data_IF_818003893642
#
_entry.id   IF_818003893642
#
_cell.length_a   1.000
_cell.length_b   1.000
_cell.length_c   1.000
_cell.angle_alpha   90.00
_cell.angle_beta   90.00
_cell.angle_gamma   90.00
#
_symmetry.space_group_name_H-M   'P 1'
#
loop_
_entity.id
_entity.type
_entity.pdbx_description
1 polymer ?
#
# COMPACT_ATOMS: atom_id res chain seq x y z
N UNK A 1 -3.66 1.41 -35.11
CA UNK A 1 -3.93 2.72 -34.11
C UNK A 1 -4.98 2.06 -33.47
N UNK A 2 -4.93 1.28 -32.18
CA UNK A 2 -5.85 0.87 -31.24
C UNK A 2 -6.68 2.02 -30.62
N UNK A 3 -8.12 1.54 -30.39
CA UNK A 3 -8.70 3.14 -29.76
C UNK A 3 -9.59 2.31 -28.31
N UNK A 4 -9.02 2.58 -27.40
CA UNK A 4 -10.11 2.51 -26.27
C UNK A 4 -10.60 3.63 -25.38
N UNK A 5 -11.25 3.11 -24.01
CA UNK A 5 -11.93 4.04 -23.25
C UNK A 5 -10.57 4.51 -22.30
N UNK A 6 -10.07 3.59 -22.11
CA UNK A 6 -9.33 4.20 -20.78
C UNK A 6 -8.04 3.52 -20.85
N UNK A 7 -6.48 3.88 -20.75
CA UNK A 7 -5.37 3.24 -20.74
C UNK A 7 -4.56 3.36 -19.93
N UNK A 8 -4.49 2.00 -18.79
CA UNK A 8 -3.44 2.25 -17.48
C UNK A 8 -2.56 1.82 -17.71
N UNK A 9 -1.40 3.01 -17.50
CA UNK A 9 -0.38 2.48 -17.13
C UNK A 9 0.63 2.50 -15.81
N UNK A 10 1.17 1.35 -16.08
CA UNK A 10 1.30 0.47 -14.95
C UNK A 10 0.00 -1.00 -14.32
N UNK A 11 0.79 -2.04 -15.25
CA UNK A 11 -0.14 -2.83 -14.29
C UNK A 11 0.05 -3.73 -12.65
N UNK A 12 0.66 -2.83 -12.00
CA UNK A 12 0.87 -2.99 -10.90
C UNK A 12 -0.48 -3.47 -10.04
N UNK A 13 -0.15 -3.70 -8.55
CA UNK A 13 -1.45 -4.14 -7.89
C UNK A 13 -2.92 -3.08 -8.11
N UNK A 14 -2.50 -1.56 -7.99
CA UNK A 14 -3.53 -0.82 -8.13
C UNK A 14 -3.90 -0.56 -9.21
N UNK A 15 -3.25 -0.42 -10.86
CA UNK A 15 -3.56 -0.22 -11.99
C UNK A 15 -4.65 -1.60 -12.63
N UNK A 16 -4.58 -2.84 -12.04
CA UNK A 16 -4.84 -3.54 -12.18
C UNK A 16 -6.41 -3.81 -11.43
N UNK A 17 -6.33 -3.16 -10.14
CA UNK A 17 -7.66 -3.11 -9.24
C UNK A 17 -8.77 -2.03 -10.34
N UNK A 18 -8.08 -0.85 -10.78
CA UNK A 18 -8.75 -0.18 -11.22
C UNK A 18 -9.39 -0.78 -12.63
N UNK A 19 -8.82 -1.56 -13.19
CA UNK A 19 -8.98 -2.52 -14.68
C UNK A 19 -9.85 -3.43 -13.99
N UNK A 20 -10.03 -4.30 -13.17
CA UNK A 20 -10.73 -5.17 -12.63
C UNK A 20 -11.82 -4.28 -12.10
N UNK A 21 -11.96 -3.22 -11.45
CA UNK A 21 -13.03 -2.36 -11.22
C UNK A 21 -13.84 -1.68 -12.13
N UNK A 22 -13.59 -1.80 -13.57
CA UNK A 22 -14.22 -1.04 -14.48
C UNK A 22 -15.02 -2.61 -15.76
N UNK A 23 -14.38 -3.85 -15.07
CA UNK A 23 -15.08 -5.00 -16.23
C UNK A 23 -16.43 -4.59 -15.73
N UNK A 24 -16.96 -4.91 -16.71
CA UNK A 24 -18.37 -5.06 -17.32
C UNK A 24 -19.00 -3.43 -17.18
N UNK A 25 -18.64 -2.30 -16.97
CA UNK A 25 -18.92 -0.99 -17.10
C UNK A 25 -18.90 -0.58 -18.80
N UNK A 26 -18.99 -1.30 -19.44
CA UNK A 26 -19.24 -1.16 -20.97
C UNK A 26 -18.11 0.20 -21.67
N UNK A 27 -16.67 0.36 -20.60
CA UNK A 27 -15.85 1.03 -20.94
C UNK A 27 -14.74 -0.29 -21.54
N UNK A 28 -13.90 0.01 -22.48
CA UNK A 28 -12.93 -0.28 -23.34
C UNK A 28 -11.11 -0.11 -22.29
N UNK A 29 -10.98 -1.64 -21.67
CA UNK A 29 -9.48 -0.84 -20.72
C UNK A 29 -8.27 -1.92 -21.63
N UNK A 30 -7.36 -0.90 -22.07
CA UNK A 30 -6.27 -1.32 -22.20
C UNK A 30 -4.74 -0.58 -20.61
N UNK A 31 -4.54 -2.09 -20.27
CA UNK A 31 -3.19 -2.17 -19.65
C UNK A 31 -1.99 -2.47 -19.69
N UNK A 32 -1.12 -1.07 -19.60
CA UNK A 32 0.36 -1.31 -19.85
C UNK A 32 1.43 -1.46 -19.21
N UNK A 33 2.07 -2.70 -19.23
CA UNK A 33 3.03 -3.00 -18.06
C UNK A 33 4.30 -3.56 -19.05
N UNK A 34 5.26 -3.34 -18.00
CA UNK A 34 6.58 -3.71 -18.59
C UNK A 34 6.77 -5.43 -18.63
N UNK A 35 6.37 -5.71 -17.33
CA UNK A 35 6.30 -7.17 -16.70
C UNK A 35 5.17 -8.14 -16.82
N UNK A 36 5.30 -8.91 -17.48
CA UNK A 36 4.11 -10.42 -17.32
C UNK A 36 4.41 -10.73 -15.38
N UNK A 37 3.21 -10.38 -14.99
CA UNK A 37 3.56 -11.49 -13.74
C UNK A 37 3.58 -13.10 -13.48
N UNK A 38 4.75 -13.50 -12.87
CA UNK A 38 4.52 -15.03 -12.83
C UNK A 38 4.33 -15.21 -11.59
N UNK A 39 3.27 -16.78 -11.73
CA UNK A 39 2.78 -17.35 -10.73
C UNK A 39 3.88 -17.89 -9.75
N UNK A 40 3.64 -17.56 -8.66
CA UNK A 40 4.58 -17.71 -7.04
C UNK A 40 4.36 -19.36 -7.21
N UNK A 41 5.99 -19.92 -7.15
CA UNK A 41 5.59 -21.87 -6.72
C UNK A 41 5.00 -21.72 -5.73
N UNK A 42 4.62 -23.45 -5.49
CA UNK A 42 4.09 -23.64 -4.30
C UNK A 42 4.60 -23.76 -3.11
N UNK A 43 5.95 -24.54 -3.47
CA UNK A 43 6.71 -24.30 -2.14
C UNK A 43 8.06 -23.24 -2.15
N UNK A 44 7.71 -21.71 -2.68
CA UNK A 44 8.57 -20.48 -2.54
C UNK A 44 8.86 -19.89 -1.65
N UNK A 45 9.67 -19.33 -0.92
CA UNK A 45 9.95 -19.18 0.30
C UNK A 45 9.25 -18.26 0.29
N UNK A 46 8.73 -17.07 1.41
CA UNK A 46 7.98 -16.32 1.60
C UNK A 46 8.79 -14.73 1.05
N UNK A 47 7.89 -14.22 0.03
CA UNK A 47 8.42 -13.09 -0.68
C UNK A 47 8.68 -12.07 0.45
N UNK A 48 9.97 -11.09 0.21
CA UNK A 48 10.38 -10.20 1.13
C UNK A 48 9.01 -9.21 1.07
N UNK A 49 8.50 -8.67 0.38
CA UNK A 49 7.44 -7.60 -0.16
C UNK A 49 6.38 -8.22 0.10
N UNK A 50 5.95 -7.93 1.45
CA UNK A 50 4.22 -8.08 2.17
C UNK A 50 4.00 -6.61 2.06
N UNK A 51 2.16 -6.94 2.31
CA UNK A 51 1.18 -5.66 2.43
C UNK A 51 0.70 -6.50 3.68
N UNK A 52 0.07 -5.46 4.74
CA UNK A 52 -0.84 -5.15 5.65
C UNK A 52 -2.31 -5.11 5.23
N UNK A 53 -2.82 -6.05 4.22
CA UNK A 53 -4.40 -5.61 3.58
C UNK A 53 -5.34 -5.52 4.68
N UNK A 54 -5.97 -4.07 5.07
CA UNK A 54 -6.88 -3.88 5.84
C UNK A 54 -8.70 -4.21 5.16
N UNK A 55 -9.19 -4.43 6.38
CA UNK A 55 -10.26 -4.69 5.95
C UNK A 55 -11.06 -4.43 4.95
N UNK A 56 -11.15 -2.70 4.68
CA UNK A 56 -11.22 -1.94 3.13
C UNK A 56 -10.80 -2.36 1.94
N UNK A 57 -9.53 -2.85 2.01
CA UNK A 57 -8.94 -3.54 0.91
C UNK A 57 -8.87 -5.24 0.40
N UNK A 58 -9.46 -5.63 1.55
CA UNK A 58 -10.05 -6.66 1.25
C UNK A 58 -11.48 -6.73 1.12
N UNK A 59 -12.53 -6.17 1.77
CA UNK A 59 -13.90 -5.75 1.01
C UNK A 59 -13.57 -5.59 -0.66
N UNK A 60 -12.91 -4.71 -0.95
CA UNK A 60 -12.55 -4.34 -2.42
C UNK A 60 -12.44 -5.39 -3.07
N UNK A 61 -11.13 -6.33 -2.52
CA UNK A 61 -10.60 -7.33 -3.34
C UNK A 61 -11.59 -8.58 -3.38
N UNK A 62 -12.15 -8.60 -2.71
CA UNK A 62 -13.87 -9.59 -2.36
C UNK A 62 -14.63 -9.31 -3.54
N UNK A 63 -15.04 -8.01 -3.67
CA UNK A 63 -15.90 -7.21 -4.77
C UNK A 63 -15.28 -7.40 -5.90
N UNK A 64 -14.46 -7.53 -6.56
CA UNK A 64 -13.52 -7.80 -7.76
C UNK A 64 -13.56 -9.45 -7.49
N UNK A 65 -13.55 -10.19 -6.64
CA UNK A 65 -13.65 -11.21 -6.99
C UNK A 65 -12.20 -12.14 -6.66
N UNK A 66 -11.34 -11.94 -6.47
CA UNK A 66 -9.88 -12.02 -6.38
C UNK A 66 -9.30 -12.58 -4.97
N UNK A 67 -10.29 -12.29 -4.29
CA UNK A 67 -10.09 -12.64 -3.01
C UNK A 67 -10.03 -14.15 -2.00
N UNK A 68 -10.30 -14.81 -2.78
CA UNK A 68 -10.58 -16.46 -2.45
C UNK A 68 -9.32 -16.94 -3.00
N UNK A 69 -9.02 -16.60 -4.24
CA UNK A 69 -7.89 -16.70 -4.80
C UNK A 69 -6.63 -16.54 -4.14
N UNK A 70 -6.45 -15.24 -3.80
CA UNK A 70 -4.99 -15.21 -2.80
C UNK A 70 -5.24 -15.37 -1.37
N UNK A 71 -6.18 -16.20 -0.47
CA UNK A 71 -5.88 -16.57 0.48
C UNK A 71 -6.33 -18.02 0.30
N UNK A 72 -6.63 -18.89 -0.93
CA UNK A 72 -5.89 -19.80 -1.32
C UNK A 72 -4.44 -20.35 -1.15
N UNK A 73 -3.80 -18.87 -2.03
CA UNK A 73 -2.65 -19.24 -2.46
C UNK A 73 -1.66 -19.01 -0.73
N UNK A 74 -1.78 -17.64 -0.13
CA UNK A 74 -0.93 -17.26 0.63
C UNK A 74 -1.56 -15.92 1.31
N UNK A 75 -2.09 -16.28 2.36
CA UNK A 75 -1.99 -15.25 3.11
C UNK A 75 -2.28 -15.09 4.79
N UNK A 76 -1.93 -14.51 5.25
CA UNK A 76 -1.80 -14.83 7.00
C UNK A 76 -2.83 -13.66 7.31
N UNK A 77 -3.63 -14.51 8.43
CA UNK A 77 -4.86 -13.75 9.24
C UNK A 77 -4.36 -13.21 10.31
N UNK A 78 -4.28 -11.91 10.73
CA UNK A 78 -3.38 -11.48 12.14
C UNK A 78 -4.95 -11.32 12.82
N UNK A 79 -5.21 -11.69 13.90
CA UNK A 79 -6.13 -11.41 15.16
C UNK A 79 -5.71 -10.42 16.16
N UNK A 80 -4.65 -10.14 16.30
CA UNK A 80 -4.03 -8.86 17.56
C UNK A 80 -3.08 -7.80 16.86
N UNK A 81 -3.10 -6.61 17.35
CA UNK A 81 -1.81 -5.63 17.02
C UNK A 81 -1.26 -5.29 18.77
N UNK A 82 -0.25 -5.16 18.51
CA UNK A 82 0.41 -4.83 19.60
C UNK A 82 1.35 -3.22 19.02
N UNK A 83 1.18 -2.63 20.22
CA UNK A 83 1.92 -1.47 19.50
C UNK A 83 2.75 -0.85 20.96
N UNK A 84 3.87 -0.58 21.30
CA UNK A 84 5.01 -0.02 22.09
C UNK A 84 6.30 0.86 22.30
N UNK A 85 6.06 1.63 23.09
CA UNK A 85 7.73 2.25 22.99
C UNK A 85 8.54 1.78 23.94
N UNK A 86 9.55 1.59 23.73
CA UNK A 86 10.64 0.63 24.33
C UNK A 86 11.40 1.24 25.15
N UNK A 87 11.44 2.42 25.41
CA UNK A 87 11.92 3.60 26.54
C UNK A 87 10.76 3.88 27.15
N UNK A 88 9.76 3.57 27.23
CA UNK A 88 8.47 4.08 28.04
C UNK A 88 7.24 3.01 28.60
N UNK A 89 6.73 3.60 29.21
CA UNK A 89 4.99 2.40 29.55
C UNK A 89 4.58 2.45 29.08
N UNK A 90 4.11 3.33 27.48
CA UNK A 90 3.19 3.44 26.79
C UNK A 90 2.94 1.95 25.81
N UNK A 91 1.76 1.71 25.83
CA UNK A 91 1.35 0.79 25.06
C UNK A 91 -0.09 0.35 24.78
N UNK A 92 -0.38 -0.36 23.52
CA UNK A 92 -1.94 -0.10 23.19
C UNK A 92 -2.05 -1.27 22.41
N UNK A 93 -2.77 -2.32 22.67
CA UNK A 93 -2.99 -3.34 22.24
C UNK A 93 -4.58 -3.30 21.64
N UNK A 94 -4.91 -3.71 20.74
CA UNK A 94 -6.14 -4.67 19.95
C UNK A 94 -6.14 -5.85 19.71
N UNK A 95 -7.05 -6.15 19.55
CA UNK A 95 -7.81 -7.57 19.54
C UNK A 95 -9.35 -7.68 18.85
N UNK A 96 -9.28 -8.44 17.78
CA UNK A 96 -10.75 -8.46 16.93
C UNK A 96 -11.97 -9.04 17.83
N UNK A 97 -11.49 -10.01 18.62
CA UNK A 97 -12.75 -10.24 19.59
C UNK A 97 -13.73 -9.57 20.22
N UNK A 98 -12.51 -8.70 21.16
CA UNK A 98 -13.08 -7.57 22.23
C UNK A 98 -13.88 -6.48 21.34
N UNK A 99 -13.35 -6.18 19.85
CA UNK A 99 -13.48 -5.21 18.97
C UNK A 99 -15.19 -5.59 17.86
N UNK A 100 -15.55 -6.74 17.87
CA UNK A 100 -16.38 -7.31 17.12
C UNK A 100 -16.17 -8.00 15.96
N UNK A 101 -15.16 -7.36 15.51
CA UNK A 101 -14.46 -8.29 14.41
C UNK A 101 -13.54 -9.36 14.01
N UNK A 102 -14.05 -10.51 13.19
CA UNK A 102 -13.19 -11.41 12.94
C UNK A 102 -11.76 -11.90 12.62
N UNK A 103 -11.54 -10.49 12.43
CA UNK A 103 -9.64 -10.45 12.10
C UNK A 103 -9.58 -9.27 12.08
N UNK A 104 -8.58 -8.24 12.32
CA UNK A 104 -8.24 -7.14 11.78
C UNK A 104 -7.59 -6.98 10.87
N UNK A 105 -7.00 -7.88 9.83
CA UNK A 105 -6.34 -7.71 8.30
C UNK A 105 -5.63 -9.04 8.07
N UNK A 106 -5.12 -8.91 6.62
CA UNK A 106 -4.34 -9.86 6.25
C UNK A 106 -2.69 -9.62 5.86
N UNK A 107 -2.06 -10.47 6.70
CA UNK A 107 -0.38 -10.20 6.13
C UNK A 107 -0.30 -11.01 4.17
N UNK A 108 -0.43 -10.12 3.53
CA UNK A 108 -0.45 -10.82 2.04
C UNK A 108 0.93 -10.27 1.28
N UNK A 109 1.90 -11.25 0.41
CA UNK A 109 3.28 -11.20 -0.55
C UNK A 109 2.47 -10.52 -1.80
N UNK A 110 2.92 -9.19 -1.92
CA UNK A 110 2.66 -8.25 -2.96
C UNK A 110 2.29 -9.05 -4.42
N UNK A 111 3.30 -10.17 -4.80
CA UNK A 111 3.11 -10.66 -5.89
C UNK A 111 2.04 -11.59 -6.02
N UNK A 112 1.35 -12.36 -4.92
CA UNK A 112 0.21 -13.19 -4.68
C UNK A 112 -0.73 -11.88 -5.02
N UNK A 113 -1.22 -10.78 -4.65
CA UNK A 113 -2.50 -10.36 -4.77
C UNK A 113 -2.56 -9.83 -6.37
N UNK A 114 -1.26 -9.39 -6.56
CA UNK A 114 -0.53 -9.00 -8.53
C UNK A 114 -0.90 -9.66 -9.19
N UNK A 115 -0.70 -11.39 -9.01
CA UNK A 115 -1.10 -12.58 -9.96
C UNK A 115 -2.89 -12.86 -10.20
N UNK A 116 -3.38 -12.66 -8.74
CA UNK A 116 -4.58 -13.00 -8.68
C UNK A 116 -5.37 -11.67 -9.04
N UNK A 117 -5.35 -10.70 -9.52
CA UNK A 117 -5.47 -9.51 -10.32
C UNK A 117 -5.10 -9.46 -11.83
N UNK A 118 -3.65 -10.15 -11.79
CA UNK A 118 -3.44 -9.90 -13.46
C UNK A 118 -4.36 -11.23 -14.32
N UNK A 119 -4.39 -12.69 -13.45
CA UNK A 119 -5.36 -13.62 -13.64
C UNK A 119 -7.13 -13.30 -14.14
N UNK A 120 -7.15 -12.15 -13.44
CA UNK A 120 -8.70 -11.74 -13.67
C UNK A 120 -8.43 -11.03 -13.99
N UNK A 121 -8.29 -9.68 -14.50
CA UNK A 121 -7.68 -9.27 -16.00
C UNK A 121 -7.82 -9.92 -16.95
N UNK A 122 -6.96 -10.67 -17.20
CA UNK A 122 -6.76 -11.92 -18.18
C UNK A 122 -7.88 -12.50 -18.60
N UNK A 123 -8.61 -12.90 -17.74
CA UNK A 123 -9.87 -13.59 -18.11
C UNK A 123 -11.15 -12.40 -18.40
N UNK A 124 -11.04 -11.07 -18.91
CA UNK A 124 -12.02 -10.09 -19.03
C UNK A 124 -12.08 -9.86 -20.39
N UNK A 125 -13.15 -10.03 -21.17
CA UNK A 125 -13.54 -9.69 -22.49
C UNK A 125 -12.97 -7.93 -22.59
N UNK A 126 -13.69 -7.51 -21.71
CA UNK A 126 -13.46 -6.05 -21.73
C UNK A 126 -12.12 -5.08 -22.02
N UNK A 127 -11.63 -5.96 -21.19
CA UNK A 127 -9.94 -5.56 -20.90
C UNK A 127 -8.61 -6.04 -21.68
N UNK A 128 -7.49 -5.43 -22.22
CA UNK A 128 -6.71 -5.87 -22.87
C UNK A 128 -5.69 -6.52 -22.10
N UNK A 129 -4.32 -6.55 -22.27
CA UNK A 129 -3.20 -6.44 -21.33
C UNK A 129 -1.99 -6.64 -21.78
N UNK A 130 -1.29 -5.42 -22.15
CA UNK A 130 -0.11 -5.26 -23.16
C UNK A 130 1.26 -4.99 -22.45
N UNK A 131 1.63 -6.57 -21.95
CA UNK A 131 2.90 -6.47 -21.79
C UNK A 131 3.54 -7.67 -21.88
N UNK A 132 4.77 -7.48 -22.52
CA UNK A 132 5.66 -6.57 -22.21
C UNK A 132 5.20 -5.36 -22.99
N UNK A 133 5.27 -3.71 -22.62
CA UNK A 133 5.30 -2.61 -23.18
C UNK A 133 5.51 -1.91 -22.41
N UNK A 134 6.33 -0.85 -23.34
CA UNK A 134 6.92 0.59 -22.88
C UNK A 134 6.42 2.00 -23.77
N UNK A 135 5.93 2.76 -23.17
CA UNK A 135 5.49 4.12 -22.95
C UNK A 135 7.20 4.91 -24.21
N UNK A 136 6.98 5.33 -24.77
CA UNK A 136 7.58 6.44 -25.62
C UNK A 136 7.34 8.18 -25.40
N UNK A 137 6.09 7.78 -25.74
CA UNK A 137 5.69 9.18 -26.28
C UNK A 137 3.92 9.76 -25.93
N UNK A 138 3.88 10.36 -25.16
CA UNK A 138 1.97 10.51 -24.66
C UNK A 138 1.68 12.15 -25.56
N UNK A 139 0.52 12.11 -26.06
CA UNK A 139 0.78 13.48 -26.55
C UNK A 139 -0.91 14.10 -25.79
N UNK A 140 -1.72 14.80 -25.59
CA UNK A 140 -2.82 15.34 -24.55
C UNK A 140 -3.54 15.75 -26.14
N UNK A 141 -4.88 15.55 -26.48
CA UNK A 141 -5.87 15.86 -27.42
C UNK A 141 -6.61 16.58 -26.98
N UNK A 142 -7.67 17.47 -27.13
CA UNK A 142 -9.37 17.85 -27.01
C UNK A 142 -10.34 16.36 -26.40
N UNK A 143 -9.91 15.55 -27.07
CA UNK A 143 -10.88 14.33 -26.82
C UNK A 143 -10.25 13.02 -26.67
N UNK A 144 -9.22 13.07 -26.65
CA UNK A 144 -8.14 11.53 -26.82
C UNK A 144 -6.76 12.12 -26.67
N UNK A 145 -6.17 11.32 -25.25
CA UNK A 145 -5.04 10.98 -25.28
C UNK A 145 -4.17 9.95 -26.65
N UNK A 146 -2.79 10.47 -26.82
CA UNK A 146 -2.62 9.56 -27.59
C UNK A 146 -0.98 8.57 -27.43
N UNK A 147 -1.01 7.83 -26.99
CA UNK A 147 -0.13 6.95 -26.69
C UNK A 147 0.98 6.35 -27.66
N UNK A 148 1.92 6.30 -27.70
CA UNK A 148 3.19 6.10 -28.55
C UNK A 148 3.87 4.74 -27.92
N UNK A 149 3.74 3.64 -27.69
CA UNK A 149 4.64 2.78 -27.48
C UNK A 149 6.43 2.51 -28.36
N UNK A 150 7.36 1.83 -27.75
CA UNK A 150 8.67 2.10 -27.88
C UNK A 150 8.67 1.04 -29.40
N UNK A 151 7.58 0.16 -29.52
CA UNK A 151 7.63 -1.15 -30.64
C UNK A 151 7.03 -0.13 -31.54
N UNK A 152 6.81 1.18 -31.91
CA UNK A 152 5.95 1.84 -32.83
C UNK A 152 4.41 1.83 -32.71
N UNK A 153 4.17 0.84 -32.30
CA UNK A 153 2.25 0.66 -31.43
C UNK A 153 1.79 2.11 -30.89
N UNK A 154 0.72 2.08 -31.56
CA UNK A 154 0.22 3.64 -31.27
C UNK A 154 -1.14 3.17 -30.70
N UNK A 155 -1.72 3.94 -29.45
CA UNK A 155 -3.22 3.92 -29.09
C UNK A 155 -3.77 5.20 -28.52
N UNK A 156 -4.58 5.20 -28.84
CA UNK A 156 -5.63 6.51 -28.20
C UNK A 156 -6.91 6.40 -27.04
N UNK A 157 -6.77 6.84 -25.97
CA UNK A 157 -7.33 6.79 -25.03
C UNK A 157 -8.24 8.06 -24.34
N UNK A 158 -10.01 7.98 -24.62
CA UNK A 158 -10.27 8.78 -23.94
C UNK A 158 -9.86 9.47 -22.44
N UNK A 159 -9.12 8.81 -21.72
CA UNK A 159 -8.38 8.82 -20.64
C UNK A 159 -7.57 8.11 -20.06
N UNK A 160 -6.85 8.47 -19.57
CA UNK A 160 -5.10 7.82 -19.04
C UNK A 160 -5.17 7.71 -17.75
N UNK A 161 -5.06 6.54 -17.38
CA UNK A 161 -4.91 6.31 -15.41
C UNK A 161 -3.44 6.16 -15.56
N UNK A 162 -3.08 6.70 -14.38
CA UNK A 162 -1.13 6.69 -14.25
C UNK A 162 -0.82 5.62 -13.21
N UNK A 163 -0.42 4.58 -12.85
CA UNK A 163 -0.55 3.89 -11.89
C UNK A 163 1.27 2.99 -11.67
N UNK A 164 1.92 4.10 -12.60
CA UNK A 164 3.40 3.47 -12.42
C UNK A 164 4.22 3.59 -11.79
N UNK A 165 4.01 4.00 -10.12
CA UNK A 165 4.42 3.67 -9.22
C UNK A 165 5.25 5.56 -8.65
N UNK A 166 5.91 4.99 -7.65
CA UNK A 166 6.54 6.54 -7.03
C UNK A 166 7.25 7.54 -8.57
N UNK A 167 7.98 7.02 -9.21
CA UNK A 167 8.35 7.46 -9.90
C UNK A 167 8.06 7.43 -11.13
N UNK A 168 7.04 7.99 -11.35
CA UNK A 168 5.72 7.82 -12.57
C UNK A 168 6.09 9.02 -13.43
N UNK A 169 6.69 7.93 -14.74
CA UNK A 169 7.06 8.58 -16.03
C UNK A 169 5.94 9.44 -16.49
N UNK A 170 4.77 9.06 -16.51
CA UNK A 170 3.44 10.02 -17.26
C UNK A 170 3.03 10.74 -16.28
N UNK A 171 3.35 11.22 -15.03
CA UNK A 171 3.31 12.36 -14.01
C UNK A 171 4.22 13.12 -14.84
N UNK A 172 5.23 13.47 -14.94
CA UNK A 172 6.66 14.01 -15.00
C UNK A 172 6.18 14.43 -16.34
N UNK A 173 5.43 13.64 -17.62
CA UNK A 173 5.41 14.05 -18.94
C UNK A 173 3.55 15.06 -18.86
N UNK A 174 3.23 15.34 -17.89
CA UNK A 174 2.04 15.52 -17.57
C UNK A 174 2.07 17.14 -16.67
N UNK A 175 3.71 17.33 -16.58
CA UNK A 175 4.59 18.32 -15.96
C UNK A 175 3.59 18.80 -14.43
N UNK A 176 2.80 17.43 -13.56
CA UNK A 176 2.33 17.64 -12.84
C UNK A 176 3.66 17.87 -11.63
N UNK A 177 3.52 18.29 -10.36
CA UNK A 177 4.07 18.98 -9.57
C UNK A 177 4.50 18.38 -8.51
N UNK A 178 5.69 17.48 -7.59
CA UNK A 178 5.51 16.80 -6.67
C UNK A 178 6.21 17.37 -5.29
N UNK A 179 5.58 17.22 -4.27
CA UNK A 179 5.77 17.89 -3.31
C UNK A 179 6.81 16.35 -2.75
N UNK A 180 7.92 16.82 -2.28
CA UNK A 180 8.95 15.39 -1.89
C UNK A 180 9.65 15.74 -0.86
N UNK A 181 9.55 14.80 0.10
CA UNK A 181 10.20 15.09 1.57
C UNK A 181 11.27 13.79 1.67
N UNK A 182 12.16 13.60 2.06
CA UNK A 182 13.25 12.75 3.17
C UNK A 182 12.76 12.59 4.11
N UNK A 183 12.42 11.34 4.93
CA UNK A 183 11.84 10.79 6.08
C UNK A 183 13.79 10.89 7.04
N UNK A 184 14.58 10.86 6.08
CA UNK A 184 16.11 10.50 6.87
C UNK A 184 16.11 9.29 7.41
N UNK A 185 15.44 8.17 6.69
CA UNK A 185 15.24 6.90 7.55
C UNK A 185 14.99 5.55 5.91
N UNK A 186 15.95 4.72 6.23
CA UNK A 186 15.41 3.20 4.98
C UNK A 186 15.03 2.03 5.96
N UNK A 187 13.98 1.48 5.56
CA UNK A 187 13.67 0.37 5.52
C UNK A 187 14.11 -0.82 5.43
N UNK A 188 15.16 -1.59 6.15
CA UNK A 188 15.63 -2.80 6.40
C UNK A 188 14.25 -3.81 6.34
N UNK A 189 14.25 -4.91 5.19
CA UNK A 189 13.32 -5.64 4.99
C UNK A 189 13.89 -6.98 5.26
N UNK A 190 13.56 -8.37 5.68
CA UNK A 190 13.49 -9.09 5.91
C UNK A 190 13.09 -10.42 6.28
N UNK A 191 12.71 -11.35 6.30
CA UNK A 191 12.20 -12.42 6.84
C UNK A 191 13.11 -13.18 8.34
N UNK A 192 12.46 -13.13 9.16
CA UNK A 192 13.07 -13.98 10.58
C UNK A 192 11.95 -15.32 11.07
N UNK A 193 13.01 -15.98 11.61
CA UNK A 193 12.00 -17.05 12.32
C UNK A 193 12.09 -16.74 13.77
N UNK A 194 11.43 -16.55 14.58
CA UNK A 194 11.49 -16.45 16.17
C UNK A 194 11.21 -18.08 16.60
N UNK A 195 11.70 -17.61 17.95
CA UNK A 195 11.98 -19.22 19.03
C UNK A 195 10.32 -19.00 19.08
N UNK A 196 9.41 -18.10 19.97
CA UNK A 196 8.26 -18.40 20.39
C UNK A 196 7.11 -18.00 19.20
N UNK A 197 5.98 -18.59 18.95
CA UNK A 197 5.24 -18.53 18.01
C UNK A 197 4.78 -16.90 18.04
N UNK A 198 4.24 -16.06 16.81
CA UNK A 198 3.80 -15.17 16.99
C UNK A 198 2.17 -14.55 17.11
N UNK A 199 1.57 -15.87 17.34
CA UNK A 199 0.35 -16.09 17.98
C UNK A 199 -0.62 -15.37 16.80
N UNK A 200 -0.48 -14.85 15.91
CA UNK A 200 -1.23 -14.20 15.34
C UNK A 200 -1.30 -12.57 15.59
N UNK A 201 -0.47 -12.41 16.16
CA UNK A 201 -0.11 -10.98 16.34
C UNK A 201 0.57 -10.40 15.44
N UNK A 202 0.01 -8.87 15.04
CA UNK A 202 1.21 -8.33 14.27
C UNK A 202 1.60 -7.19 15.43
N UNK A 203 3.26 -6.79 14.93
CA UNK A 203 3.75 -6.19 16.76
C UNK A 203 4.48 -4.98 15.99
N UNK A 204 4.14 -3.79 16.61
CA UNK A 204 5.06 -2.51 16.66
C UNK A 204 6.23 -1.79 17.63
N UNK A 205 7.42 -2.28 17.51
CA UNK A 205 7.91 -1.15 18.83
C UNK A 205 8.55 -0.01 18.42
N UNK A 206 8.51 1.08 18.91
CA UNK A 206 8.88 2.32 18.62
C UNK A 206 9.89 2.74 19.57
N UNK A 207 11.34 2.75 19.11
CA UNK A 207 12.67 3.34 20.05
C UNK A 207 13.01 4.54 19.21
N UNK A 208 13.91 5.19 19.77
CA UNK A 208 14.50 6.52 20.26
C UNK A 208 14.62 7.07 18.13
N UNK A 209 14.79 6.25 17.64
CA UNK A 209 15.36 6.79 16.06
C UNK A 209 14.92 6.19 14.85
N UNK A 210 14.07 5.13 15.94
CA UNK A 210 13.25 4.42 14.24
C UNK A 210 12.09 3.48 14.62
N UNK A 211 11.64 2.58 14.56
CA UNK A 211 10.29 1.77 14.31
C UNK A 211 10.47 0.16 13.69
N UNK A 212 10.06 -1.18 14.66
CA UNK A 212 10.79 -1.92 14.28
C UNK A 212 8.96 -2.53 14.12
N UNK A 213 8.84 -3.10 12.73
CA UNK A 213 7.32 -3.56 12.91
C UNK A 213 8.01 -5.20 12.19
N UNK A 214 7.16 -6.47 13.14
CA UNK A 214 7.02 -7.91 12.85
C UNK A 214 5.37 -7.76 12.60
N UNK A 215 5.72 -8.42 11.02
CA UNK A 215 4.23 -8.74 10.95
C UNK A 215 4.02 -10.34 10.38
N UNK A 216 3.18 -11.17 11.00
CA UNK A 216 2.92 -12.71 11.27
C UNK A 216 2.88 -13.57 9.62
N UNK A 217 3.71 -14.21 9.39
CA UNK A 217 3.14 -14.97 8.35
C UNK A 217 2.94 -16.22 8.65
N UNK A 218 2.38 -17.40 7.27
CA UNK A 218 1.57 -18.24 7.14
C UNK A 218 2.17 -19.28 8.42
N UNK A 219 3.41 -19.71 8.54
CA UNK A 219 4.13 -20.14 9.49
C UNK A 219 4.50 -19.52 10.78
N UNK A 220 4.05 -20.27 11.99
CA UNK A 220 3.73 -19.49 12.92
C UNK A 220 4.57 -18.91 14.33
N UNK A 221 6.38 -19.43 13.32
CA UNK A 221 7.84 -18.98 13.62
C UNK A 221 7.61 -17.83 12.57
N UNK A 222 7.35 -17.41 11.65
CA UNK A 222 7.56 -16.49 10.66
C UNK A 222 6.91 -15.14 10.58
N UNK A 223 8.24 -14.46 10.68
CA UNK A 223 7.62 -12.80 10.81
C UNK A 223 8.49 -12.17 10.02
N UNK A 224 7.77 -11.55 9.01
CA UNK A 224 8.19 -10.00 7.69
C UNK A 224 8.41 -9.14 8.91
N UNK A 225 10.06 -8.51 8.52
CA UNK A 225 10.29 -7.21 9.59
C UNK A 225 10.56 -6.19 8.77
N UNK A 226 9.96 -5.10 9.22
CA UNK A 226 10.22 -3.63 8.55
C UNK A 226 10.80 -2.92 9.51
N UNK A 227 12.04 -2.64 9.61
CA UNK A 227 12.97 -1.99 10.39
C UNK A 227 13.36 -0.88 9.70
N UNK A 228 13.00 1.18 10.29
CA UNK A 228 12.72 2.05 9.65
C UNK A 228 14.28 2.09 10.83
N UNK A 229 15.05 2.42 10.42
CA UNK A 229 16.61 2.83 11.02
C UNK A 229 17.23 4.84 10.35
N UNK A 230 18.01 4.79 10.68
CA UNK A 230 18.79 5.71 10.06
C UNK A 230 20.15 5.27 8.79
N UNK A 231 20.20 5.91 7.97
CA UNK A 231 20.75 5.35 6.83
C UNK A 231 22.31 4.94 7.03
N UNK A 232 22.98 4.87 8.52
CA UNK A 232 24.05 4.41 8.64
C UNK A 232 24.02 2.85 8.99
N UNK A 233 22.75 3.29 10.37
CA UNK A 233 22.81 1.48 10.77
C UNK A 233 22.07 0.90 10.20
N UNK A 234 21.14 1.48 9.04
CA UNK A 234 20.55 0.45 7.94
C UNK A 234 21.69 -0.50 7.14
N UNK A 235 22.52 0.16 6.50
CA UNK A 235 23.98 -0.16 6.05
C UNK A 235 24.66 -0.97 6.85
N UNK A 236 24.77 -0.55 8.17
CA UNK A 236 25.40 -1.27 9.21
C UNK A 236 24.98 -2.76 9.56
N UNK A 237 23.58 -2.61 9.06
CA UNK A 237 22.50 -4.15 9.68
C UNK A 237 22.61 -4.79 8.71
N UNK A 238 22.68 -4.43 7.35
CA UNK A 238 22.60 -4.91 5.86
C UNK A 238 23.88 -5.74 6.33
N UNK A 239 25.02 -5.03 6.12
CA UNK A 239 26.17 -5.98 5.81
C UNK A 239 26.87 -6.54 7.40
N UNK A 240 26.03 -6.41 8.06
CA UNK A 240 26.75 -6.82 9.56
C UNK A 240 26.37 -8.52 8.78
N UNK A 241 27.45 -9.49 9.77
CA UNK A 241 26.92 -11.23 10.17
C UNK A 241 25.59 -11.13 10.58
N UNK A 242 25.08 -12.36 10.20
CA UNK A 242 24.24 -13.02 10.86
C UNK A 242 23.66 -12.85 12.12
N UNK A 243 24.93 -13.46 12.67
CA UNK A 243 24.57 -13.77 14.35
C UNK A 243 24.52 -12.35 15.32
N UNK A 244 25.43 -11.14 14.31
CA UNK A 244 25.13 -9.91 14.85
C UNK A 244 24.01 -9.20 14.43
N UNK A 245 23.00 -9.53 13.59
CA UNK A 245 22.26 -9.02 13.22
C UNK A 245 21.01 -9.04 13.99
N UNK A 246 20.88 -10.90 14.45
CA UNK A 246 19.89 -11.37 14.86
C UNK A 246 19.75 -11.14 16.54
N UNK A 247 20.88 -10.99 17.27
CA UNK A 247 20.97 -9.91 18.64
C UNK A 247 20.55 -9.04 18.60
N UNK A 248 21.12 -8.06 17.65
CA UNK A 248 20.46 -6.50 17.28
C UNK A 248 18.98 -6.75 17.29
N UNK A 249 18.87 -7.63 16.32
CA UNK A 249 17.03 -7.60 16.22
C UNK A 249 16.46 -7.91 17.30
N UNK A 250 16.98 -8.84 17.77
CA UNK A 250 16.30 -9.36 19.52
C UNK A 250 16.51 -8.49 20.67
N UNK A 251 17.12 -8.33 20.27
CA UNK A 251 17.47 -6.67 21.65
C UNK A 251 16.48 -5.41 21.05
N UNK A 252 16.48 -4.94 19.51
CA UNK A 252 15.59 -4.48 19.44
C UNK A 252 14.09 -4.86 19.53
N UNK A 253 13.84 -5.64 19.65
CA UNK A 253 12.36 -6.38 19.92
C UNK A 253 11.86 -6.58 21.20
N UNK A 254 12.73 -5.89 22.16
CA UNK A 254 12.81 -6.60 23.56
C UNK A 254 12.41 -8.23 23.71
N UNK A 255 13.13 -8.66 23.25
CA UNK A 255 13.54 -10.06 23.14
C UNK A 255 11.88 -10.82 23.56
N UNK A 256 10.30 -10.59 22.85
CA UNK A 256 9.10 -10.74 23.15
C UNK A 256 8.77 -12.10 22.49
N UNK A 257 9.50 -12.34 21.43
CA UNK A 257 9.37 -13.45 20.83
C UNK A 257 10.76 -14.56 20.91
N UNK A 258 11.28 -14.69 21.64
CA UNK A 258 12.60 -15.26 22.11
C UNK A 258 13.71 -14.80 21.26
N UNK A 259 14.72 -16.01 20.92
CA UNK A 259 15.83 -14.90 19.81
C UNK A 259 15.08 -15.42 18.69
N UNK A 260 15.70 -14.10 17.68
CA UNK A 260 15.50 -14.17 16.15
C UNK A 260 16.54 -14.69 15.29
N UNK A 261 15.86 -15.06 14.92
CA UNK A 261 16.94 -15.88 13.01
C UNK A 261 16.76 -15.00 11.71
N UNK A 262 17.59 -15.03 11.17
CA UNK A 262 17.59 -14.46 9.47
C UNK A 262 17.30 -15.63 9.24
N UNK A 263 16.27 -15.46 8.03
CA UNK A 263 15.98 -16.93 7.10
C UNK A 263 16.12 -16.20 5.61
N UNK A 264 16.00 -15.12 5.19
CA UNK A 264 16.34 -14.35 3.94
C UNK A 264 17.30 -13.07 3.78
N UNK A 265 17.47 -12.67 2.57
CA UNK A 265 18.47 -12.08 2.48
C UNK A 265 17.95 -10.59 3.26
N UNK A 266 18.65 -9.57 3.42
CA UNK A 266 18.13 -8.40 4.54
C UNK A 266 18.27 -7.26 2.88
N UNK A 267 17.08 -6.71 2.80
CA UNK A 267 17.01 -5.56 1.53
C UNK A 267 16.61 -4.51 2.33
N UNK A 268 17.60 -3.30 1.75
CA UNK A 268 17.39 -1.82 2.50
C UNK A 268 16.53 -0.98 1.14
N UNK A 269 15.51 -0.06 1.55
CA UNK A 269 15.18 0.83 0.59
C UNK A 269 15.32 2.35 1.77
N UNK A 270 15.33 3.38 0.92
CA UNK A 270 14.96 4.97 1.57
C UNK A 270 13.62 5.04 1.69
N UNK A 271 13.27 5.65 2.57
CA UNK A 271 12.31 5.86 3.08
C UNK A 271 11.77 7.60 2.75
N UNK A 272 11.00 7.50 1.21
CA UNK A 272 10.43 8.93 0.87
C UNK A 272 8.87 9.28 0.98
N UNK A 273 8.92 10.20 1.86
CA UNK A 273 6.97 10.43 1.29
C UNK A 273 7.28 11.46 -0.17
N UNK A 274 6.18 11.68 -0.61
CA UNK A 274 5.86 12.24 -2.49
C UNK A 274 4.06 12.56 -1.96
N UNK A 275 3.79 13.93 -2.39
CA UNK A 275 2.44 14.06 -2.78
C UNK A 275 2.64 15.02 -4.11
N UNK A 276 1.72 14.22 -5.29
CA UNK A 276 1.42 15.11 -6.29
C UNK A 276 0.54 16.16 -6.20
N UNK A 277 0.67 17.22 -6.56
CA UNK A 277 -0.14 19.01 -6.49
C UNK A 277 -1.09 18.67 -7.30
N UNK A 278 -1.57 17.67 -7.81
CA UNK A 278 -2.59 17.68 -8.58
C UNK A 278 -2.79 16.02 -8.89
N UNK A 279 -3.94 15.16 -9.35
CA UNK A 279 -4.14 13.86 -8.94
C UNK A 279 -5.14 13.20 -10.09
N UNK A 280 -5.64 14.91 -10.79
CA UNK A 280 -5.60 14.69 -11.63
C UNK A 280 -5.80 15.80 -13.07
N UNK A 281 -5.96 15.60 -14.34
CA UNK A 281 -5.64 16.88 -14.85
C UNK A 281 -6.69 16.30 -16.38
N UNK A 282 -6.42 17.08 -17.32
CA UNK A 282 -7.13 16.95 -18.80
C UNK A 282 -6.78 15.16 -19.25
N UNK A 283 -7.66 14.51 -19.56
CA UNK A 283 -7.50 13.22 -19.78
C UNK A 283 -6.63 12.67 -18.99
N UNK A 284 -6.56 12.77 -17.75
CA UNK A 284 -5.37 12.20 -16.87
C UNK A 284 -6.16 12.23 -15.59
N UNK A 285 -5.73 11.14 -14.96
CA UNK A 285 -5.64 10.16 -13.57
C UNK A 285 -4.53 9.92 -12.82
N UNK A 286 -4.18 9.83 -11.62
CA UNK A 286 -3.36 9.48 -10.93
C UNK A 286 -3.44 9.16 -9.81
N UNK A 287 -3.45 7.57 -9.87
CA UNK A 287 -3.66 6.62 -8.58
C UNK A 287 -2.64 5.91 -8.05
N UNK A 288 -2.36 5.06 -6.78
CA UNK A 288 -1.71 5.24 -5.67
C UNK A 288 -0.29 5.87 -5.63
N UNK A 289 0.99 5.13 -5.99
CA UNK A 289 2.40 5.54 -5.47
C UNK A 289 2.50 6.97 -6.84
N UNK A 290 1.64 6.60 -7.71
CA UNK A 290 2.30 7.90 -8.80
C UNK A 290 1.29 8.82 -8.11
N UNK A 291 -0.04 9.27 -7.29
CA UNK A 291 -0.35 10.38 -6.83
C UNK A 291 0.81 10.77 -5.73
N UNK A 292 0.78 9.85 -4.93
CA UNK A 292 1.60 10.04 -3.47
C UNK A 292 1.87 8.42 -2.61
N UNK A 293 3.30 9.07 -2.09
CA UNK A 293 3.56 7.35 -1.84
C UNK A 293 4.11 8.13 0.16
N UNK A 294 3.42 7.15 0.80
CA UNK A 294 2.98 7.54 2.04
C UNK A 294 4.38 6.39 3.29
N UNK A 295 4.65 7.05 3.98
CA UNK A 295 5.86 6.13 4.77
C UNK A 295 5.11 4.91 5.34
N UNK A 296 5.85 3.85 4.98
CA UNK A 296 4.66 2.28 5.50
C UNK A 296 5.05 2.06 6.46
N UNK A 297 4.22 2.36 7.76
CA UNK A 297 4.16 2.39 8.71
C UNK A 297 3.30 0.97 8.37
N UNK A 298 3.52 -0.01 9.33
CA UNK A 298 3.29 -1.54 9.00
C UNK A 298 2.81 -2.32 7.80
N UNK A 299 3.85 -1.86 6.71
CA UNK A 299 3.41 -2.73 5.76
C UNK A 299 1.72 -1.31 4.99
N UNK A 300 1.18 -0.95 5.36
CA UNK A 300 -0.03 -0.35 4.86
C UNK A 300 0.06 0.59 3.40
N UNK A 301 1.11 1.00 2.70
CA UNK A 301 1.18 2.04 1.68
C UNK A 301 -0.19 1.19 0.37
N UNK A 302 -0.09 0.30 0.56
CA UNK A 302 -1.07 -0.32 -1.07
C UNK A 302 -2.84 -0.23 -0.62
N UNK A 303 -3.52 0.09 0.60
CA UNK A 303 -4.54 0.22 1.01
C UNK A 303 -4.96 1.34 0.36
N UNK A 304 -4.27 2.58 0.51
CA UNK A 304 -5.07 4.03 -0.02
C UNK A 304 -4.79 3.95 -1.49
N UNK A 305 -3.77 3.36 -2.13
CA UNK A 305 -3.99 3.87 -3.34
C UNK A 305 -5.24 2.26 -3.88
N UNK A 306 -5.28 1.06 -3.25
CA UNK A 306 -6.75 0.72 -2.90
C UNK A 306 -7.73 1.75 -3.43
N UNK A 307 -7.57 2.38 -2.45
CA UNK A 307 -8.97 3.03 -2.46
C UNK A 307 -9.01 4.09 -3.33
N UNK A 308 -7.98 4.59 -4.24
CA UNK A 308 -7.95 5.41 -4.82
C UNK A 308 -8.43 5.09 -6.49
N UNK A 309 -8.04 3.74 -6.44
CA UNK A 309 -8.68 2.82 -7.25
C UNK A 309 -10.12 2.74 -7.34
N UNK A 310 -10.68 2.34 -5.84
CA UNK A 310 -11.98 2.16 -5.79
C UNK A 310 -12.95 3.42 -6.01
N UNK A 311 -12.46 4.93 -5.67
CA UNK A 311 -13.49 6.21 -5.82
C UNK A 311 -13.20 6.00 -7.03
N UNK A 312 -12.22 6.00 -7.85
CA UNK A 312 -12.08 6.27 -9.54
C UNK A 312 -12.65 5.59 -10.19
N UNK A 313 -12.73 4.42 -9.57
CA UNK A 313 -13.87 2.92 -10.33
C UNK A 313 -15.34 3.60 -10.03
N UNK A 314 -15.77 4.36 -9.06
CA UNK A 314 -17.15 4.87 -8.94
C UNK A 314 -17.48 6.15 -9.88
N UNK A 315 -16.25 6.64 -9.61
CA UNK A 315 -16.44 8.06 -10.86
C UNK A 315 -16.47 7.46 -11.65
N UNK A 316 -15.82 6.68 -12.93
CA UNK A 316 -15.62 6.21 -14.10
C UNK A 316 -17.47 5.57 -14.30
N UNK A 317 -17.56 4.44 -13.56
CA UNK A 317 -19.25 4.32 -13.51
C UNK A 317 -19.98 4.73 -13.87
N UNK A 318 -20.01 5.72 -12.81
CA UNK A 318 -21.24 6.84 -12.54
C UNK A 318 -20.98 7.43 -13.89
N UNK A 319 -20.20 8.38 -14.38
CA UNK A 319 -19.51 9.00 -15.64
C UNK A 319 -20.29 8.68 -16.86
N UNK A 320 -19.59 7.32 -17.12
CA UNK A 320 -20.44 6.64 -18.14
C UNK A 320 -21.68 6.46 -17.98
N UNK A 321 -22.00 5.71 -17.01
CA UNK A 321 -23.75 5.91 -17.04
C UNK A 321 -24.33 7.15 -17.76
N UNK A 322 -23.46 8.30 -17.02
CA UNK A 322 -24.76 9.26 -17.27
C UNK A 322 -24.21 9.96 -18.61
N UNK A 323 -23.87 9.23 -19.84
CA UNK A 323 -23.15 9.60 -20.75
C UNK A 323 -22.14 11.05 -20.93
N UNK A 324 -21.18 11.11 -20.06
CA UNK A 324 -20.33 12.11 -19.64
C UNK A 324 -18.82 11.63 -20.38
N UNK A 325 -18.15 12.43 -20.45
CA UNK A 325 -16.85 12.59 -20.96
C UNK A 325 -16.06 12.37 -20.07
N UNK A 326 -15.27 10.82 -19.51
CA UNK A 326 -14.61 10.65 -18.41
C UNK A 326 -13.18 11.30 -18.84
N UNK A 327 -12.91 11.62 -19.77
CA UNK A 327 -11.39 12.05 -19.24
C UNK A 327 -11.58 13.88 -19.21
N UNK A 328 -12.46 14.33 -19.48
CA UNK A 328 -12.71 15.75 -18.66
C UNK A 328 -12.29 15.97 -17.58
N UNK A 329 -11.39 17.05 -16.97
CA UNK A 329 -10.89 17.57 -16.01
C UNK A 329 -12.22 17.79 -15.05
N UNK A 330 -13.00 18.42 -15.13
CA UNK A 330 -14.14 19.17 -14.36
C UNK A 330 -14.98 18.12 -13.71
N UNK A 331 -15.28 16.93 -14.43
CA UNK A 331 -15.65 15.27 -13.54
C UNK A 331 -14.96 15.03 -13.06
N UNK A 332 -13.58 14.81 -13.62
CA UNK A 332 -12.15 14.21 -12.45
C UNK A 332 -12.30 14.93 -10.76
N UNK A 333 -12.54 16.03 -10.95
CA UNK A 333 -12.30 17.08 -9.81
C UNK A 333 -12.75 16.70 -8.56
N UNK A 334 -14.41 15.20 -8.46
CA UNK A 334 -15.08 14.94 -7.69
C UNK A 334 -13.95 13.61 -7.13
N UNK A 335 -13.34 12.99 -7.76
CA UNK A 335 -11.80 12.15 -7.32
C UNK A 335 -11.00 13.15 -7.21
N UNK A 336 -10.39 13.28 -7.23
CA UNK A 336 -9.64 14.16 -7.08
C UNK A 336 -9.23 15.18 -5.22
N UNK A 337 -10.42 15.54 -5.35
CA UNK A 337 -10.89 16.50 -3.83
C UNK A 337 -10.86 15.43 -2.53
N UNK A 338 -11.58 14.46 -2.90
CA UNK A 338 -11.69 13.02 -2.33
C UNK A 338 -11.07 12.24 -2.12
N UNK A 339 -9.42 12.11 -2.87
CA UNK A 339 -8.47 11.64 -2.83
C UNK A 339 -7.02 12.36 -1.85
N UNK A 340 -6.93 13.59 -2.70
CA UNK A 340 -6.16 14.76 -1.84
C UNK A 340 -6.75 14.75 -0.66
N UNK A 341 -7.54 14.66 -0.17
CA UNK A 341 -8.37 15.15 1.16
C UNK A 341 -8.01 13.58 2.34
N UNK A 342 -8.41 12.59 2.10
CA UNK A 342 -7.31 11.28 2.59
C UNK A 342 -5.98 11.10 2.17
N UNK A 343 -5.37 11.66 1.50
CA UNK A 343 -3.79 11.80 1.32
C UNK A 343 -3.60 12.83 2.40
N UNK A 344 -3.94 13.28 2.57
CA UNK A 344 -2.97 14.85 3.03
C UNK A 344 -3.56 14.40 4.33
N UNK A 345 -4.75 14.25 5.28
CA UNK A 345 -5.23 13.49 6.60
C UNK A 345 -4.14 11.93 6.75
N UNK A 346 -4.20 11.19 5.65
CA UNK A 346 -3.02 10.04 6.30
C UNK A 346 -1.48 10.84 6.71
N UNK A 347 -1.16 11.77 5.66
CA UNK A 347 0.42 12.29 5.76
C UNK A 347 0.26 13.09 6.95
N UNK A 348 -0.62 14.04 7.40
CA UNK A 348 -0.51 14.72 8.57
C UNK A 348 -0.62 13.81 9.86
N UNK A 349 -1.81 12.77 9.97
CA UNK A 349 -1.26 11.69 11.18
C UNK A 349 -0.08 11.20 11.27
N UNK A 350 0.72 10.77 9.91
CA UNK A 350 1.65 9.74 10.20
C UNK A 350 3.21 10.89 10.55
N UNK A 351 3.04 11.86 10.18
CA UNK A 351 3.93 12.91 10.68
C UNK A 351 3.24 13.80 12.05
N UNK A 352 2.62 13.11 12.18
CA UNK A 352 1.86 14.11 13.88
C UNK A 352 2.30 12.53 14.90
N UNK A 353 2.21 11.76 14.16
CA UNK A 353 2.68 10.20 15.03
C UNK A 353 4.18 10.30 15.54
N UNK A 354 4.85 10.33 13.96
CA UNK A 354 6.35 10.79 13.82
C UNK A 354 6.90 11.26 14.99
N UNK A 355 6.27 12.47 14.53
CA UNK A 355 7.02 14.02 15.86
C UNK A 355 6.88 13.25 16.91
N UNK A 356 5.53 12.65 17.31
CA UNK A 356 5.45 12.81 18.99
C UNK A 356 6.13 11.57 19.22
N UNK A 357 6.71 10.37 18.60
CA UNK A 357 7.68 9.38 18.92
C UNK A 357 9.20 9.84 18.96
N UNK A 358 9.77 10.68 17.82
CA UNK A 358 10.95 11.33 17.40
C UNK A 358 11.42 11.57 18.72
N UNK A 359 12.34 11.65 18.95
CA UNK A 359 13.24 11.94 20.31
C UNK A 359 13.18 11.51 21.68
N UNK A 360 14.33 12.01 21.95
CA UNK A 360 14.31 11.72 23.82
C UNK A 360 13.68 12.74 24.69
N UNK A 361 13.08 13.74 24.51
CA UNK A 361 12.81 14.89 24.91
C UNK A 361 11.74 14.39 26.30
N UNK A 362 11.99 14.23 27.26
CA UNK A 362 11.13 13.61 28.62
C UNK A 362 9.58 13.90 28.43
N UNK A 363 9.39 15.18 28.59
CA UNK A 363 7.90 15.70 27.94
C UNK A 363 7.37 15.22 27.14
N UNK A 364 8.12 14.83 26.04
CA UNK A 364 6.99 14.07 24.74
C UNK A 364 7.20 12.63 25.31
N UNK A 365 7.86 12.22 26.06
CA UNK A 365 7.70 10.68 26.61
C UNK A 365 6.57 10.66 27.55
N UNK A 366 6.84 11.55 27.88
CA UNK A 366 5.01 11.58 29.34
C UNK A 366 4.30 12.00 28.42
N UNK A 367 3.98 12.49 27.01
CA UNK A 367 3.06 13.21 26.50
C UNK A 367 2.57 11.63 25.62
N UNK A 368 3.55 10.75 25.55
CA UNK A 368 3.01 9.30 24.55
C UNK A 368 2.78 8.82 25.18
N UNK A 369 2.78 8.17 26.61
CA UNK A 369 2.65 7.20 27.41
C UNK A 369 1.41 7.44 28.05
N UNK A 370 0.65 9.00 28.43
CA UNK A 370 -0.44 9.32 29.03
C UNK A 370 -1.22 9.08 27.59
N UNK A 371 -0.98 9.50 26.31
CA UNK A 371 -1.27 9.59 25.31
C UNK A 371 -1.95 7.62 24.70
N UNK A 372 -0.78 7.31 24.55
CA UNK A 372 -1.24 5.79 24.38
C UNK A 372 -1.98 5.10 26.19
N UNK A 373 -1.88 5.15 26.67
CA UNK A 373 -3.16 4.61 28.01
C UNK A 373 -3.76 5.76 27.88
N UNK A 374 -4.58 6.84 27.55
CA UNK A 374 -5.34 7.24 27.63
C UNK A 374 -6.38 6.55 26.37
N UNK A 375 -5.58 6.16 24.62
CA UNK A 375 -6.09 5.43 23.60
C UNK A 375 -6.60 4.08 24.20
N UNK A 376 -6.29 3.47 24.66
CA UNK A 376 -6.17 2.05 25.66
C UNK A 376 -7.06 2.15 26.39
N UNK A 377 -7.48 3.50 27.14
CA UNK A 377 -8.66 3.20 28.37
C UNK A 377 -9.80 4.10 28.40
N UNK A 378 -9.68 4.84 27.26
CA UNK A 378 -11.16 5.58 27.15
C UNK A 378 -12.29 5.15 26.49
N UNK A 379 -12.96 5.18 26.48
CA UNK A 379 -14.31 4.23 25.94
C UNK A 379 -14.43 4.87 25.06
N UNK A 380 -14.64 4.51 23.21
CA UNK A 380 -14.72 4.90 22.10
C UNK A 380 -13.38 5.05 21.14
N UNK A 381 -12.47 5.69 22.03
CA UNK A 381 -11.11 5.79 21.26
C UNK A 381 -10.72 4.83 20.17
N UNK A 382 -10.74 3.97 20.88
CA UNK A 382 -9.87 2.56 20.50
C UNK A 382 -10.16 2.05 19.25
N UNK A 383 -11.91 2.16 19.78
CA UNK A 383 -12.54 1.41 18.62
C UNK A 383 -12.83 2.70 16.89
N UNK A 384 -12.72 3.60 17.54
CA UNK A 384 -12.47 4.80 16.10
C UNK A 384 -10.88 4.83 15.65
N UNK A 385 -10.19 4.30 16.79
CA UNK A 385 -8.38 4.46 16.10
C UNK A 385 -8.18 3.02 14.71
N UNK A 386 -9.52 2.19 15.76
CA UNK A 386 -9.43 0.65 14.88
C UNK A 386 -9.60 0.91 13.24
N UNK A 387 -11.21 1.97 13.06
CA UNK A 387 -12.11 1.70 12.38
C UNK A 387 -11.24 2.71 11.04
N UNK A 388 -10.55 3.50 11.59
CA UNK A 388 -9.83 4.36 10.79
C UNK A 388 -8.31 3.71 9.85
N UNK A 389 -7.71 2.65 11.56
CA UNK A 389 -6.81 1.95 10.50
C UNK A 389 -7.39 0.87 9.54
N UNK A 390 -8.49 -0.07 9.90
CA UNK A 390 -8.87 -0.39 9.19
C UNK A 390 -9.70 -0.03 7.69
N UNK A 391 -9.65 1.39 7.61
CA UNK A 391 -10.17 1.87 6.28
C UNK A 391 -11.13 2.17 6.13
N UNK A 392 -12.45 2.06 7.08
CA UNK A 392 -13.61 1.72 6.92
C UNK A 392 -14.49 2.74 7.07
N UNK A 393 -13.65 4.26 7.48
CA UNK A 393 -14.83 5.51 7.33
C UNK A 393 -14.50 5.80 6.34
N UNK A 394 -13.78 5.62 5.32
CA UNK A 394 -14.29 6.78 4.00
C UNK A 394 -14.30 5.44 2.32
N UNK A 395 -14.61 4.28 2.46
CA UNK A 395 -15.49 3.27 1.93
C UNK A 395 -16.71 4.01 0.68
N UNK A 396 -15.73 3.85 -0.52
CA UNK A 396 -17.03 4.07 -1.82
C UNK A 396 -18.36 3.78 -1.36
N UNK A 397 -19.63 4.16 -2.10
CA UNK A 397 -20.40 3.94 -2.15
C UNK A 397 -21.02 2.53 -2.37
N UNK A 398 -20.14 2.16 -3.61
CA UNK A 398 -20.21 0.44 -4.27
C UNK A 398 -19.53 -0.85 -3.24
N UNK A 399 -19.07 0.18 -2.02
CA UNK A 399 -18.46 -0.81 -1.34
C UNK A 399 -18.92 -0.73 0.28
N UNK A 400 -19.44 -0.01 0.57
CA UNK A 400 -20.16 -0.11 1.42
C UNK A 400 -21.62 -1.27 2.01
#
# INVERSE_FOLDING_TARGET
MQSVDVAIVGGGMVGLTVACGLQGSGLRVAVLDHVVPQPLANDAPPQLRVSAINAASEKLLTRLGVWSNIVARRASCYHGMEVWDKDSFGRITFDDASMGYSHLGHIVENSVIHYALWQKAQQAADITLMAPAELQQVAWGENDAFLTLKDGAMLTARLVITADGANSWLRNKADIPLTFWDYRHHALVATIRTEEPHGAVARQVFHGEGILAFLPLSDPHLCSIVWSLSPQDAERMQQSGDEAFNQALTIAFDNRLGLCRLESERQVFPLTGRYARQFAAHRLALVGDAAHTIHPLAGQGVNLGFMDAAELVDDLRRLQRQGKDIGQHLYLRRYERSRKHSAAMMLAGMQGFRDLFAGENPAKKLLRDIGLKLADTLPGVKPQLLRQAMGLNDLPQWLR
#
